data_IF_241217743225
#
_entry.id   IF_241217743225
#
_cell.length_a   1.000
_cell.length_b   1.000
_cell.length_c   1.000
_cell.angle_alpha   90.00
_cell.angle_beta   90.00
_cell.angle_gamma   90.00
#
_symmetry.space_group_name_H-M   'P 1'
#
loop_
_entity.id
_entity.type
_entity.pdbx_description
1 polymer ?
#
# COMPACT_ATOMS: atom_id res chain seq x y z
N UNK A 1 -26.14 0.17 23.65
CA UNK A 1 -25.31 -0.78 23.16
C UNK A 1 -24.42 0.04 22.45
N UNK A 2 -22.82 -0.30 23.08
CA UNK A 2 -21.69 0.47 22.56
C UNK A 2 -21.01 -0.35 21.31
N UNK A 3 -21.29 0.47 20.07
CA UNK A 3 -20.48 0.13 18.78
C UNK A 3 -19.14 0.02 19.28
N UNK A 4 -18.63 -0.66 19.07
CA UNK A 4 -17.29 -0.45 19.50
C UNK A 4 -16.60 -0.29 17.23
N UNK A 5 -16.43 0.84 16.90
CA UNK A 5 -15.98 0.86 15.81
C UNK A 5 -14.19 0.40 15.62
N UNK A 6 -14.46 -1.06 15.24
CA UNK A 6 -13.30 -1.32 15.12
C UNK A 6 -12.66 -0.54 13.48
N UNK A 7 -12.04 0.45 13.30
CA UNK A 7 -11.06 1.25 12.19
C UNK A 7 -10.20 0.19 12.30
N UNK A 8 -10.68 -1.36 11.51
CA UNK A 8 -9.80 -1.87 10.74
C UNK A 8 -8.88 -0.58 9.37
N UNK A 9 -8.05 -0.23 9.85
CA UNK A 9 -7.06 0.61 9.02
C UNK A 9 -6.41 -0.77 8.62
N UNK A 10 -7.22 -1.08 6.79
CA UNK A 10 -6.51 -1.52 5.80
C UNK A 10 -5.53 -1.15 5.38
N UNK A 11 -4.61 -1.21 6.43
CA UNK A 11 -3.33 -0.14 5.94
C UNK A 11 -2.92 -1.36 4.80
N UNK A 12 -2.04 -0.93 3.92
CA UNK A 12 -1.77 -1.62 2.56
C UNK A 12 0.20 -2.13 2.82
N UNK A 13 -0.33 -3.15 4.27
CA UNK A 13 0.66 -4.00 4.60
C UNK A 13 1.80 -4.10 3.74
N UNK A 14 2.99 -3.89 3.29
CA UNK A 14 3.73 -4.49 2.62
C UNK A 14 4.33 -5.80 3.97
N UNK A 15 4.51 -6.67 3.70
CA UNK A 15 4.98 -7.79 4.38
C UNK A 15 6.67 -7.27 4.74
N UNK A 16 6.95 -6.87 5.80
CA UNK A 16 8.72 -6.31 6.64
C UNK A 16 8.48 -6.51 7.73
N UNK A 17 10.21 -6.72 8.16
CA UNK A 17 10.51 -6.81 9.65
C UNK A 17 11.91 -6.34 9.65
N UNK A 18 11.94 -5.90 10.66
CA UNK A 18 12.90 -5.24 11.31
C UNK A 18 14.31 -6.02 11.94
N UNK A 19 14.98 -5.70 11.02
CA UNK A 19 16.71 -6.55 11.28
C UNK A 19 17.28 -5.81 11.95
N UNK A 20 18.09 -5.81 13.23
CA UNK A 20 19.13 -5.37 14.20
C UNK A 20 20.31 -6.15 14.00
N UNK A 21 21.08 -5.10 13.92
CA UNK A 21 22.84 -4.95 13.96
C UNK A 21 23.26 -4.11 14.72
N UNK A 22 24.72 -4.15 14.88
CA UNK A 22 25.71 -3.09 15.21
C UNK A 22 25.76 -2.31 14.15
N UNK A 23 25.28 -0.84 14.47
CA UNK A 23 26.07 -0.29 13.12
C UNK A 23 25.51 1.30 13.72
N UNK A 24 25.89 2.36 13.09
CA UNK A 24 25.95 3.70 13.04
C UNK A 24 25.50 4.29 11.98
N UNK A 25 24.50 5.53 11.44
CA UNK A 25 24.16 5.95 10.44
C UNK A 25 25.38 7.66 10.10
N UNK A 26 25.04 7.77 9.04
CA UNK A 26 26.38 8.33 8.18
C UNK A 26 25.99 9.97 9.20
N UNK A 27 26.70 10.75 9.72
CA UNK A 27 26.63 11.61 10.20
C UNK A 27 26.09 12.95 9.64
N UNK A 28 25.69 12.85 8.47
CA UNK A 28 25.09 13.77 7.38
C UNK A 28 23.78 13.38 7.15
N UNK A 29 23.33 12.11 7.67
CA UNK A 29 22.01 11.84 7.79
C UNK A 29 21.05 12.48 8.97
N UNK A 30 19.56 13.15 8.09
CA UNK A 30 19.20 13.48 9.37
C UNK A 30 17.61 12.67 9.95
N UNK A 31 18.22 12.65 11.82
CA UNK A 31 16.64 11.50 12.19
C UNK A 31 16.00 12.48 12.74
N UNK A 32 14.39 12.06 12.63
CA UNK A 32 13.59 12.05 13.56
C UNK A 32 14.03 11.77 14.83
N UNK A 33 13.21 12.08 15.61
CA UNK A 33 13.14 11.89 16.97
C UNK A 33 11.91 11.18 17.48
N UNK A 34 11.46 10.02 17.97
CA UNK A 34 10.44 9.86 18.96
C UNK A 34 10.67 10.11 20.74
N UNK A 35 9.99 10.87 21.14
CA UNK A 35 9.97 11.07 22.23
C UNK A 35 9.44 10.58 23.43
N UNK A 36 8.39 9.54 22.69
CA UNK A 36 7.67 8.75 23.32
C UNK A 36 8.01 7.50 23.21
N UNK A 37 8.82 7.02 22.03
CA UNK A 37 9.88 5.82 22.22
C UNK A 37 10.90 5.60 23.02
N UNK A 38 10.66 5.69 24.44
CA UNK A 38 11.61 5.54 25.89
C UNK A 38 12.11 4.15 25.74
N UNK A 39 12.40 3.57 25.05
CA UNK A 39 13.33 2.51 24.81
C UNK A 39 13.59 1.78 23.50
N UNK A 40 14.74 1.15 23.27
CA UNK A 40 14.88 0.31 22.33
C UNK A 40 13.77 -0.45 21.32
N UNK A 41 13.27 -0.97 21.88
CA UNK A 41 11.89 -2.56 21.75
C UNK A 41 11.11 -1.35 21.03
N UNK A 42 10.10 -0.48 21.76
CA UNK A 42 9.66 0.32 21.37
C UNK A 42 10.00 1.68 20.22
N UNK A 43 11.33 1.80 20.23
CA UNK A 43 11.73 2.26 19.00
C UNK A 43 11.95 1.92 17.56
N UNK A 44 11.90 0.71 17.47
CA UNK A 44 12.26 -0.16 16.55
C UNK A 44 10.78 -0.98 16.33
N UNK A 45 9.67 -1.08 17.21
CA UNK A 45 8.27 -0.91 16.70
C UNK A 45 7.54 0.25 16.54
N UNK A 46 7.83 1.01 16.85
CA UNK A 46 7.54 2.44 16.29
C UNK A 46 7.85 3.00 14.72
N UNK A 47 9.20 2.42 14.71
CA UNK A 47 9.70 2.26 13.22
C UNK A 47 9.06 1.36 12.08
N UNK A 48 8.83 0.02 12.94
CA UNK A 48 8.08 -0.66 11.66
C UNK A 48 6.57 -0.53 11.91
N UNK A 49 5.87 0.01 12.45
CA UNK A 49 4.84 0.72 12.24
C UNK A 49 4.38 1.93 11.59
N UNK A 50 5.02 2.95 11.77
CA UNK A 50 5.37 3.94 10.68
C UNK A 50 6.09 3.91 9.01
N UNK A 51 5.19 4.16 8.52
CA UNK A 51 5.15 4.29 6.83
C UNK A 51 6.26 5.08 6.36
N UNK A 52 6.76 5.89 6.90
CA UNK A 52 7.80 6.56 6.47
C UNK A 52 9.56 6.13 7.01
N UNK A 53 9.32 4.87 7.98
CA UNK A 53 10.58 4.65 8.24
C UNK A 53 10.97 3.63 7.82
N UNK A 54 12.61 3.75 7.46
CA UNK A 54 13.30 2.60 7.11
C UNK A 54 14.62 1.88 8.25
N UNK A 55 15.01 3.10 9.48
CA UNK A 55 16.02 2.63 10.35
C UNK A 55 15.60 2.97 11.44
N UNK A 56 15.69 2.35 12.23
CA UNK A 56 15.39 3.21 13.83
C UNK A 56 17.29 3.24 14.40
N UNK A 57 17.40 4.23 15.14
CA UNK A 57 18.77 4.07 15.35
C UNK A 57 18.84 4.04 17.16
N UNK A 58 19.37 3.50 17.78
CA UNK A 58 19.92 3.46 19.40
C UNK A 58 20.90 4.18 19.75
N UNK A 59 20.41 5.79 19.84
CA UNK A 59 21.38 7.35 20.05
C UNK A 59 21.71 7.17 21.50
N UNK A 60 22.71 6.45 22.53
CA UNK A 60 22.53 6.24 23.87
C UNK A 60 21.25 6.55 24.54
N UNK A 61 20.62 5.41 24.25
CA UNK A 61 19.17 5.43 24.78
C UNK A 61 17.84 6.54 23.95
N UNK A 62 18.07 7.26 23.37
CA UNK A 62 17.41 7.93 22.64
C UNK A 62 16.89 7.48 21.34
N UNK A 63 15.77 7.46 20.96
CA UNK A 63 15.23 7.10 19.79
C UNK A 63 15.07 7.96 18.81
N UNK A 64 15.77 7.84 17.44
CA UNK A 64 16.52 7.88 16.73
C UNK A 64 15.58 6.94 15.32
N UNK A 65 14.75 8.17 14.20
CA UNK A 65 14.28 7.33 13.26
C UNK A 65 14.83 8.05 11.71
N UNK A 66 14.73 7.13 10.33
CA UNK A 66 15.19 7.53 9.48
C UNK A 66 14.19 7.31 8.41
N UNK A 67 13.71 8.33 7.79
CA UNK A 67 13.27 8.14 6.12
C UNK A 67 13.98 8.06 5.31
N UNK A 68 13.24 7.80 3.64
CA UNK A 68 14.05 7.25 2.78
C UNK A 68 14.99 8.69 2.47
N UNK A 69 14.90 9.53 2.28
CA UNK A 69 15.30 11.46 1.94
C UNK A 69 16.10 11.34 2.65
N UNK A 70 16.23 10.69 4.43
CA UNK A 70 17.39 11.23 5.00
C UNK A 70 18.83 10.26 5.78
N UNK A 71 18.21 8.76 4.57
CA UNK A 71 19.30 8.08 4.88
C UNK A 71 19.98 7.56 3.58
N UNK A 72 21.40 7.80 3.80
CA UNK A 72 22.46 6.80 2.67
C UNK A 72 22.97 5.97 2.96
N UNK A 73 23.55 6.24 4.11
CA UNK A 73 24.51 4.95 4.46
C UNK A 73 24.61 4.64 6.12
N UNK A 74 24.74 3.67 6.03
CA UNK A 74 25.32 3.05 7.70
C UNK A 74 26.58 2.17 7.87
N UNK A 75 26.98 3.31 8.80
CA UNK A 75 28.47 2.57 8.90
C UNK A 75 28.53 1.11 10.25
N UNK A 76 28.50 -0.15 9.88
CA UNK A 76 28.88 -1.06 10.59
C UNK A 76 29.68 -0.98 11.66
N UNK A 77 29.15 -1.53 12.90
CA UNK A 77 30.12 -1.05 14.09
C UNK A 77 30.24 -2.76 14.88
N UNK A 78 31.30 -2.38 16.28
CA UNK A 78 31.63 -3.53 16.80
C UNK A 78 30.27 -3.90 18.37
N UNK A 79 30.38 -4.46 18.78
CA UNK A 79 29.40 -4.86 19.84
C UNK A 79 29.63 -3.81 21.20
N UNK A 80 31.10 -3.55 20.93
CA UNK A 80 31.20 -3.11 22.59
C UNK A 80 31.40 -1.34 21.64
N UNK A 81 30.83 -0.59 20.86
CA UNK A 81 30.31 0.48 20.38
C UNK A 81 29.20 0.94 21.08
N UNK A 82 28.46 -0.58 21.41
CA UNK A 82 26.57 -0.28 21.56
C UNK A 82 26.11 0.38 20.82
N UNK A 83 26.44 1.11 19.47
CA UNK A 83 25.39 1.71 18.46
C UNK A 83 24.54 0.68 17.85
N UNK A 84 23.05 0.67 17.94
CA UNK A 84 22.08 -0.65 17.45
C UNK A 84 21.67 0.48 16.43
N UNK A 85 21.12 -1.07 15.19
CA UNK A 85 20.19 -0.21 14.02
C UNK A 85 19.57 -1.02 14.00
N UNK A 86 18.29 -1.16 13.27
CA UNK A 86 17.44 -1.74 12.96
C UNK A 86 16.73 -1.29 11.60
N UNK A 87 17.14 -2.11 10.56
CA UNK A 87 16.45 -1.86 9.48
C UNK A 87 15.21 -2.31 8.65
N UNK A 88 14.35 -1.53 8.39
CA UNK A 88 13.16 -1.97 7.57
C UNK A 88 13.90 -2.72 6.43
N UNK A 89 13.43 -4.18 5.85
CA UNK A 89 13.69 -4.68 4.94
C UNK A 89 12.47 -5.40 4.27
N UNK A 90 11.97 -6.20 3.40
CA UNK A 90 10.94 -6.80 3.13
C UNK A 90 11.09 -8.33 3.97
N UNK A 91 9.96 -9.07 3.67
CA UNK A 91 10.03 -10.01 5.23
C UNK A 91 11.05 -11.30 4.47
N UNK A 92 11.28 -12.07 4.58
CA UNK A 92 12.43 -13.17 4.27
C UNK A 92 11.20 -14.62 3.97
N UNK A 93 10.95 -14.73 2.65
CA UNK A 93 9.73 -15.96 2.29
C UNK A 93 9.66 -17.38 3.23
N UNK A 94 10.93 -17.37 3.72
CA UNK A 94 11.27 -18.34 4.60
C UNK A 94 10.78 -18.50 6.18
N UNK A 95 10.02 -19.52 6.80
CA UNK A 95 9.48 -19.40 7.70
C UNK A 95 10.78 -19.31 9.07
N UNK A 96 12.00 -19.21 8.61
CA UNK A 96 13.36 -18.96 9.55
C UNK A 96 14.04 -17.43 9.44
N UNK A 97 14.18 -17.37 10.56
CA UNK A 97 15.37 -16.37 10.28
C UNK A 97 16.59 -16.06 9.24
N UNK A 98 16.80 -15.53 8.25
CA UNK A 98 18.14 -15.54 7.51
C UNK A 98 19.59 -16.07 7.97
N UNK A 99 20.32 -16.20 7.79
CA UNK A 99 21.35 -16.55 7.84
C UNK A 99 22.92 -16.17 7.26
N UNK A 100 23.63 -15.69 7.83
CA UNK A 100 24.60 -15.11 6.75
C UNK A 100 25.57 -14.20 7.78
N UNK A 101 26.90 -13.38 6.92
CA UNK A 101 27.76 -12.63 7.59
C UNK A 101 26.65 -10.72 7.26
N UNK A 102 27.00 -10.09 7.95
CA UNK A 102 26.80 -8.88 7.66
C UNK A 102 25.17 -8.50 7.62
N UNK A 103 24.37 -9.46 8.29
CA UNK A 103 22.64 -8.22 8.09
C UNK A 103 22.56 -6.94 7.79
N UNK A 104 22.01 -6.02 7.48
CA UNK A 104 20.55 -7.11 6.56
C UNK A 104 20.53 -8.11 5.58
N UNK A 105 21.79 -7.70 4.76
CA UNK A 105 22.52 -8.62 3.67
C UNK A 105 23.10 -9.35 3.94
N UNK A 106 22.79 -10.18 4.35
CA UNK A 106 23.54 -11.96 4.54
C UNK A 106 24.21 -12.62 3.38
N UNK A 107 24.98 -12.64 4.00
CA UNK A 107 26.49 -13.19 2.56
C UNK A 107 26.22 -12.22 1.39
N UNK A 108 26.24 -10.62 1.80
CA UNK A 108 26.72 -9.96 0.69
C UNK A 108 25.38 -10.13 -0.57
N UNK A 109 24.43 -10.57 0.18
CA UNK A 109 23.02 -10.38 -0.42
C UNK A 109 22.80 -9.25 -0.50
N UNK A 110 22.15 -8.37 -1.63
CA UNK A 110 21.21 -7.07 -1.54
C UNK A 110 20.04 -7.44 -0.63
N UNK A 111 19.79 -6.88 0.36
CA UNK A 111 18.30 -6.70 0.95
C UNK A 111 17.85 -5.42 0.20
N UNK A 112 16.57 -5.72 0.39
CA UNK A 112 15.00 -5.05 -0.87
C UNK A 112 14.04 -4.59 0.12
N UNK A 113 13.37 -3.65 0.04
CA UNK A 113 12.42 -3.06 0.90
C UNK A 113 11.35 -1.88 -0.33
N UNK A 114 9.80 -1.83 0.10
CA UNK A 114 9.16 -1.22 -0.59
C UNK A 114 8.38 -0.36 0.41
N UNK A 115 8.27 1.13 0.92
CA UNK A 115 7.46 1.58 1.41
C UNK A 115 6.01 2.42 0.66
N UNK A 116 5.07 2.12 1.07
CA UNK A 116 3.60 3.22 0.25
C UNK A 116 3.76 4.51 1.15
N UNK A 117 3.93 5.40 0.52
CA UNK A 117 3.83 6.94 1.00
C UNK A 117 2.64 7.28 0.86
N UNK A 118 1.83 7.59 1.90
CA UNK A 118 0.08 8.70 1.42
C UNK A 118 0.53 9.26 0.41
N UNK A 119 -0.42 9.27 -0.90
CA UNK A 119 0.02 10.10 -1.80
C UNK A 119 -1.47 10.58 -1.87
N UNK A 120 -2.20 11.66 -2.78
CA UNK A 120 -3.53 11.95 -3.39
C UNK A 120 -4.19 10.63 -4.14
N UNK A 121 -5.38 10.81 -3.31
CA UNK A 121 -6.68 10.16 -4.13
C UNK A 121 -6.29 8.30 -3.73
N UNK A 122 -5.88 7.87 -3.08
CA UNK A 122 -5.58 6.80 -2.03
C UNK A 122 -4.36 5.99 -3.35
N UNK A 123 -4.10 6.84 -3.87
CA UNK A 123 -2.89 6.43 -4.53
C UNK A 123 -1.26 6.59 -4.19
N UNK A 124 -1.06 5.92 -3.35
CA UNK A 124 0.35 6.23 -2.87
C UNK A 124 1.70 6.17 -3.57
N UNK A 125 3.05 7.04 -2.98
CA UNK A 125 3.99 7.15 -3.63
C UNK A 125 4.81 5.56 -3.53
N UNK A 126 5.32 4.79 -4.22
CA UNK A 126 5.71 4.07 -4.03
C UNK A 126 7.33 3.78 -3.95
N UNK A 127 8.31 4.07 -3.13
CA UNK A 127 9.93 3.42 -2.68
C UNK A 127 10.11 2.57 -2.70
N UNK A 128 10.49 1.98 -3.44
CA UNK A 128 11.72 0.79 -3.76
C UNK A 128 13.08 1.11 -3.29
N UNK A 129 13.56 0.50 -2.40
CA UNK A 129 14.74 0.61 -1.86
C UNK A 129 15.85 -0.92 -2.11
N UNK A 130 17.04 -0.71 -2.37
CA UNK A 130 17.78 -1.66 -2.52
C UNK A 130 19.31 -0.85 -1.56
N UNK A 131 19.53 -1.80 -0.07
CA UNK A 131 20.53 -1.62 0.82
C UNK A 131 21.83 -2.68 0.12
N UNK A 132 22.55 -2.44 -0.17
CA UNK A 132 23.95 -2.99 -0.35
C UNK A 132 25.01 -2.97 1.15
N UNK A 133 25.64 -3.95 0.93
CA UNK A 133 26.35 -3.91 2.00
C UNK A 133 27.95 -3.67 0.91
N UNK A 134 29.06 -3.17 1.12
CA UNK A 134 30.83 -2.42 0.77
C UNK A 134 31.24 -2.10 1.70
N UNK A 135 32.46 -3.17 1.63
CA UNK A 135 33.36 -2.83 3.08
C UNK A 135 33.13 -1.90 4.41
N UNK A 136 32.40 -2.65 4.68
CA UNK A 136 31.66 -2.32 6.35
C UNK A 136 30.97 -1.49 6.09
N UNK A 137 30.44 -1.22 5.06
CA UNK A 137 29.17 0.25 5.16
C UNK A 137 27.69 -0.13 4.44
N UNK A 138 26.89 -0.44 5.21
CA UNK A 138 25.42 -0.31 3.86
C UNK A 138 24.95 0.50 3.51
N UNK A 139 25.03 0.54 2.35
CA UNK A 139 24.14 1.83 1.02
C UNK A 139 23.02 2.06 0.63
N UNK A 140 22.46 2.70 0.96
CA UNK A 140 20.74 3.02 0.71
C UNK A 140 21.03 3.41 -0.97
N UNK A 141 20.13 2.67 -2.16
CA UNK A 141 19.43 3.32 -2.71
C UNK A 141 18.24 3.20 -3.72
N UNK A 142 17.58 4.09 -3.89
CA UNK A 142 15.53 4.56 -3.92
C UNK A 142 15.42 4.62 -5.54
N UNK A 143 14.51 4.03 -5.55
CA UNK A 143 13.72 4.71 -6.94
C UNK A 143 12.07 4.35 -6.68
N UNK A 144 11.46 5.96 -6.98
CA UNK A 144 9.91 5.95 -6.80
C UNK A 144 9.31 6.57 -8.04
N UNK A 145 8.24 6.01 -7.31
CA UNK A 145 7.20 6.12 -8.55
C UNK A 145 5.62 5.85 -8.05
N UNK A 146 4.49 6.52 -8.51
CA UNK A 146 3.33 6.11 -8.13
C UNK A 146 3.32 4.95 -8.26
N UNK A 147 2.18 4.18 -6.90
CA UNK A 147 1.82 2.52 -7.20
C UNK A 147 1.26 2.26 -8.09
N UNK A 148 -0.02 3.13 -8.70
CA UNK A 148 -0.52 3.17 -9.92
C UNK A 148 -0.45 3.95 -11.17
N UNK A 149 -0.95 3.76 -12.42
CA UNK A 149 -0.13 4.35 -13.12
C UNK A 149 -0.36 6.33 -13.20
N UNK A 150 -1.87 6.52 -12.89
CA UNK A 150 -1.74 7.98 -12.51
C UNK A 150 -2.52 8.19 -11.26
N UNK A 151 -3.03 9.65 -10.80
CA UNK A 151 -3.76 10.10 -9.25
C UNK A 151 -5.31 9.78 -9.67
N UNK A 152 -6.25 8.92 -11.09
CA UNK A 152 -7.22 8.66 -10.99
C UNK A 152 -7.41 7.36 -10.62
N UNK A 153 -6.08 6.46 -10.77
CA UNK A 153 -6.06 5.03 -10.15
C UNK A 153 -6.54 4.28 -8.10
N UNK A 154 -7.38 4.21 -7.77
CA UNK A 154 -6.39 3.65 -6.24
C UNK A 154 -6.02 2.31 -6.59
N UNK A 155 -5.14 2.75 -5.14
CA UNK A 155 -4.41 1.14 -4.73
C UNK A 155 -5.60 0.12 -3.94
N UNK A 156 -5.15 -0.95 -4.14
CA UNK A 156 -6.42 -2.22 -3.81
C UNK A 156 -5.16 -2.94 -3.36
N UNK A 157 -5.21 -3.92 -2.13
CA UNK A 157 -4.60 -5.21 -1.92
C UNK A 157 -5.71 -6.48 -2.30
N UNK A 158 -4.95 -7.32 -3.15
CA UNK A 158 -6.10 -8.30 -3.36
C UNK A 158 -5.24 -9.85 -2.11
N UNK A 159 -5.51 -10.59 -2.64
CA UNK A 159 -4.72 -11.57 -1.53
C UNK A 159 -2.95 -12.03 -2.06
N UNK A 160 -2.97 -11.71 -3.07
CA UNK A 160 -1.46 -12.24 -3.88
C UNK A 160 -1.33 -10.64 -4.68
N UNK A 161 -1.89 -9.76 -5.10
CA UNK A 161 -1.94 -8.65 -6.14
C UNK A 161 -1.98 -7.86 -5.33
N UNK A 162 -1.35 -6.18 -6.03
CA UNK A 162 -1.65 -4.96 -5.78
C UNK A 162 -2.09 -4.78 -7.27
N UNK A 163 -3.38 -4.10 -7.27
CA UNK A 163 -4.73 -3.75 -7.91
C UNK A 163 -4.75 -2.24 -7.95
N UNK A 164 -4.57 -1.81 -9.03
CA UNK A 164 -5.05 -0.40 -9.45
C UNK A 164 -6.24 -0.34 -9.88
N UNK A 165 -7.42 0.81 -9.44
CA UNK A 165 -8.93 0.92 -9.76
C UNK A 165 -9.28 2.09 -10.27
N UNK A 166 -9.73 2.57 -11.49
CA UNK A 166 -10.23 3.22 -11.71
C UNK A 166 -11.63 3.47 -11.99
N UNK A 167 -12.37 4.40 -11.93
CA UNK A 167 -13.64 4.70 -12.82
C UNK A 167 -13.81 5.51 -13.93
N UNK A 168 -14.45 5.36 -14.70
CA UNK A 168 -14.59 5.72 -16.41
C UNK A 168 -15.45 6.08 -16.25
N UNK A 169 -16.07 7.38 -17.07
CA UNK A 169 -17.24 7.91 -17.40
C UNK A 169 -17.09 8.36 -18.90
N UNK A 170 -18.67 8.08 -19.57
CA UNK A 170 -18.17 8.57 -20.93
C UNK A 170 -17.78 10.19 -21.20
N UNK A 171 -17.13 10.90 -22.70
CA UNK A 171 -17.05 12.17 -22.64
C UNK A 171 -18.17 12.93 -22.87
N UNK A 172 -19.20 12.13 -23.63
CA UNK A 172 -20.12 12.39 -24.17
C UNK A 172 -21.49 13.16 -23.59
N UNK A 173 -21.65 14.35 -23.77
CA UNK A 173 -22.92 15.08 -22.71
C UNK A 173 -24.04 15.09 -23.31
N UNK A 174 -25.43 14.60 -23.02
CA UNK A 174 -25.87 13.72 -21.51
C UNK A 174 -24.60 12.50 -21.53
N UNK A 175 -24.19 12.25 -20.49
CA UNK A 175 -23.49 11.30 -19.82
C UNK A 175 -24.70 9.97 -20.21
N UNK A 176 -23.78 8.79 -21.51
CA UNK A 176 -24.96 7.69 -21.58
C UNK A 176 -24.31 6.78 -21.13
N UNK A 177 -24.83 5.43 -20.65
CA UNK A 177 -24.82 4.12 -20.28
C UNK A 177 -23.86 3.77 -20.83
N UNK A 178 -22.18 2.93 -20.62
CA UNK A 178 -21.62 2.16 -21.24
C UNK A 178 -22.75 1.02 -21.40
N UNK A 179 -22.33 0.51 -23.24
CA UNK A 179 -23.18 -1.13 -22.78
C UNK A 179 -21.50 -2.16 -22.06
N UNK A 180 -22.05 -3.00 -21.82
CA UNK A 180 -20.99 -4.16 -21.43
C UNK A 180 -19.69 -4.32 -22.12
N UNK A 181 -19.71 -4.35 -23.57
CA UNK A 181 -18.75 -4.47 -24.67
C UNK A 181 -17.96 -2.79 -24.77
N UNK A 182 -18.45 -1.92 -24.80
CA UNK A 182 -18.05 -0.62 -24.26
C UNK A 182 -17.15 -0.21 -23.36
N UNK A 183 -17.98 -0.96 -22.01
CA UNK A 183 -17.06 -0.80 -20.71
C UNK A 183 -15.91 -1.51 -20.70
N UNK A 184 -15.64 -2.50 -21.65
CA UNK A 184 -14.44 -3.39 -21.65
C UNK A 184 -13.77 -3.27 -22.94
N UNK A 185 -14.28 -2.49 -23.69
CA UNK A 185 -12.99 -1.61 -24.86
C UNK A 185 -12.69 -0.24 -24.09
N UNK A 186 -13.20 0.22 -23.48
CA UNK A 186 -12.93 1.68 -22.65
C UNK A 186 -11.49 0.86 -21.72
N UNK A 187 -11.81 0.04 -21.07
CA UNK A 187 -10.79 -0.18 -19.99
C UNK A 187 -9.87 -0.84 -20.82
N UNK A 188 -9.97 -1.52 -21.82
CA UNK A 188 -8.57 -2.41 -22.83
C UNK A 188 -7.67 -1.04 -22.92
N UNK A 189 -8.43 0.14 -23.56
CA UNK A 189 -7.86 1.06 -24.19
C UNK A 189 -7.10 1.82 -23.03
N UNK A 190 -7.06 1.62 -21.28
CA UNK A 190 -6.66 2.31 -20.25
C UNK A 190 -5.79 1.63 -20.17
N UNK A 191 -4.62 1.75 -21.13
CA UNK A 191 -3.59 0.94 -20.39
C UNK A 191 -3.40 -0.71 -20.48
N UNK A 192 -4.49 -1.32 -21.15
CA UNK A 192 -5.05 -2.86 -21.36
C UNK A 192 -5.38 -3.07 -19.89
N UNK A 193 -6.26 -2.42 -19.49
CA UNK A 193 -7.03 -2.70 -18.12
C UNK A 193 -7.66 -3.35 -18.04
N UNK A 194 -8.40 -4.24 -17.43
CA UNK A 194 -9.68 -4.73 -17.47
C UNK A 194 -11.08 -4.48 -16.49
N UNK A 195 -12.52 -4.68 -17.09
CA UNK A 195 -13.37 -4.67 -16.92
C UNK A 195 -13.43 -5.26 -15.09
N UNK A 196 -13.58 -4.27 -14.36
CA UNK A 196 -13.54 -5.11 -12.98
C UNK A 196 -14.74 -4.58 -11.63
N UNK A 197 -14.33 -5.62 -10.39
CA UNK A 197 -15.38 -5.01 -9.32
C UNK A 197 -14.51 -5.76 -8.30
N UNK A 198 -15.47 -5.19 -7.22
CA UNK A 198 -15.06 -5.70 -6.07
C UNK A 198 -14.91 -7.58 -5.46
N UNK A 199 -13.86 -7.83 -5.05
CA UNK A 199 -13.17 -9.31 -4.76
C UNK A 199 -13.88 -9.66 -2.79
N UNK A 200 -14.01 -8.14 -2.35
CA UNK A 200 -14.48 -8.47 -0.89
C UNK A 200 -15.00 -6.94 -0.79
N UNK A 201 -15.76 -7.52 0.48
CA UNK A 201 -16.59 -6.07 1.20
C UNK A 201 -15.77 -4.66 0.90
N UNK A 202 -14.32 -4.85 1.74
CA UNK A 202 -13.29 -3.46 1.87
C UNK A 202 -13.42 -2.86 0.74
N UNK A 203 -12.91 -3.77 -0.45
CA UNK A 203 -13.11 -3.22 -2.06
C UNK A 203 -13.94 -2.54 -2.45
N UNK A 204 -15.46 -3.08 -2.24
CA UNK A 204 -16.76 -2.58 -2.32
C UNK A 204 -17.16 -1.13 -1.52
N UNK A 205 -16.50 -0.97 -0.54
CA UNK A 205 -16.33 0.27 0.25
C UNK A 205 -15.86 1.32 -0.83
N UNK A 206 -14.46 1.15 -1.10
CA UNK A 206 -13.61 1.67 -2.00
C UNK A 206 -14.48 2.11 -3.01
N UNK A 207 -15.20 1.26 -3.98
CA UNK A 207 -16.08 1.68 -4.93
C UNK A 207 -16.78 2.74 -4.78
N UNK A 208 -17.40 2.54 -3.80
CA UNK A 208 -18.75 3.81 -3.05
C UNK A 208 -18.10 4.43 -3.00
N UNK A 209 -16.68 4.62 -2.25
CA UNK A 209 -15.77 6.26 -2.13
C UNK A 209 -16.02 6.75 -3.35
N UNK A 210 -15.05 5.66 -4.10
CA UNK A 210 -14.84 6.84 -5.98
C UNK A 210 -16.13 7.28 -6.57
N UNK A 211 -17.26 6.44 -6.36
CA UNK A 211 -18.63 6.83 -6.64
C UNK A 211 -19.02 8.32 -5.97
N UNK A 212 -19.21 8.10 -4.47
CA UNK A 212 -19.19 9.43 -4.11
C UNK A 212 -18.32 10.83 -4.20
N UNK A 213 -16.76 10.36 -5.00
CA UNK A 213 -16.00 11.58 -5.27
C UNK A 213 -16.74 12.15 -6.66
N UNK A 214 -17.13 10.76 -7.51
CA UNK A 214 -17.82 11.57 -8.55
C UNK A 214 -18.86 12.35 -8.56
N UNK A 215 -19.56 11.84 -7.77
CA UNK A 215 -20.98 13.02 -7.40
C UNK A 215 -20.20 14.50 -6.84
N UNK A 216 -18.97 14.49 -5.65
CA UNK A 216 -18.77 15.62 -5.25
C UNK A 216 -18.32 16.41 -6.12
N UNK A 217 -17.60 15.85 -6.99
CA UNK A 217 -16.62 16.71 -7.93
C UNK A 217 -17.57 17.53 -9.19
N UNK A 218 -18.77 17.15 -9.02
CA UNK A 218 -19.81 17.36 -10.22
C UNK A 218 -19.74 16.62 -11.55
N UNK A 219 -19.02 15.85 -11.93
CA UNK A 219 -18.37 14.76 -12.86
C UNK A 219 -19.21 13.80 -13.46
N UNK A 220 -20.49 13.18 -12.75
CA UNK A 220 -21.71 13.08 -13.03
C UNK A 220 -22.75 13.67 -12.73
N UNK A 221 -24.25 13.85 -13.41
CA UNK A 221 -25.49 13.91 -12.96
C UNK A 221 -25.57 13.66 -11.57
N UNK A 222 -26.54 14.75 -10.75
CA UNK A 222 -26.54 13.91 -9.46
C UNK A 222 -28.09 13.46 -9.03
N UNK A 223 -28.65 13.51 -10.17
CA UNK A 223 -30.11 12.79 -9.86
C UNK A 223 -30.11 11.23 -10.06
N UNK A 224 -29.27 10.55 -10.66
CA UNK A 224 -29.16 9.07 -10.46
C UNK A 224 -27.80 8.61 -12.02
N UNK A 225 -26.92 7.55 -11.16
CA UNK A 225 -26.13 6.87 -12.43
C UNK A 225 -25.70 5.61 -11.26
N UNK A 226 -25.19 4.53 -12.34
CA UNK A 226 -24.80 3.19 -11.96
C UNK A 226 -23.10 3.02 -12.37
N UNK A 227 -22.56 2.59 -11.86
CA UNK A 227 -21.62 1.94 -12.33
C UNK A 227 -21.21 0.68 -12.47
N UNK A 228 -21.20 0.36 -13.65
CA UNK A 228 -20.77 -1.08 -14.08
C UNK A 228 -19.76 -1.32 -13.88
N UNK A 229 -19.47 -2.95 -12.92
CA UNK A 229 -18.41 -3.28 -12.43
C UNK A 229 -18.84 -4.70 -12.83
N UNK A 230 -17.50 -5.71 -12.92
CA UNK A 230 -17.28 -6.76 -13.59
C UNK A 230 -17.25 -7.74 -12.01
N UNK A 231 -17.75 -9.08 -12.15
CA UNK A 231 -17.56 -9.81 -10.94
C UNK A 231 -17.69 -11.36 -10.71
N UNK A 232 -16.93 -11.82 -9.81
CA UNK A 232 -17.11 -13.43 -10.28
C UNK A 232 -19.00 -14.15 -9.83
N UNK A 233 -19.60 -13.95 -11.20
CA UNK A 233 -20.87 -14.18 -10.85
C UNK A 233 -21.04 -15.68 -10.26
N UNK A 234 -22.59 -15.71 -9.41
CA UNK A 234 -22.66 -16.98 -9.27
C UNK A 234 -22.75 -18.27 -10.26
N UNK A 235 -22.26 -19.50 -10.08
CA UNK A 235 -22.35 -20.66 -10.89
C UNK A 235 -23.17 -19.96 -12.08
N UNK A 236 -24.60 -20.15 -11.86
CA UNK A 236 -25.20 -20.10 -12.61
C UNK A 236 -25.77 -18.53 -13.32
N UNK A 237 -24.89 -17.18 -12.79
CA UNK A 237 -25.11 -16.09 -13.96
C UNK A 237 -23.46 -16.28 -14.41
N UNK A 238 -22.56 -17.19 -14.18
CA UNK A 238 -21.56 -17.46 -15.27
C UNK A 238 -22.02 -18.57 -16.56
N UNK A 239 -22.90 -19.15 -16.17
CA UNK A 239 -23.51 -19.80 -17.69
C UNK A 239 -24.22 -19.36 -18.38
N UNK A 240 -25.60 -18.20 -17.66
CA UNK A 240 -26.13 -17.55 -18.48
C UNK A 240 -26.40 -16.01 -17.68
N UNK A 241 -25.23 -15.42 -18.55
CA UNK A 241 -24.91 -14.06 -18.12
C UNK A 241 -26.07 -12.71 -18.04
N UNK A 242 -26.52 -13.12 -19.23
CA UNK A 242 -27.70 -12.07 -20.02
C UNK A 242 -29.14 -12.55 -18.92
N UNK A 243 -28.92 -13.19 -17.88
CA UNK A 243 -31.01 -13.37 -17.58
C UNK A 243 -30.82 -12.22 -16.65
N UNK A 244 -32.51 -11.71 -16.91
CA UNK A 244 -33.05 -10.87 -16.10
C UNK A 244 -32.50 -10.76 -14.49
N UNK A 245 -32.13 -12.46 -13.86
CA UNK A 245 -31.53 -12.41 -12.61
C UNK A 245 -30.08 -11.79 -12.27
N UNK A 246 -29.56 -12.07 -13.30
CA UNK A 246 -27.95 -11.62 -13.20
C UNK A 246 -27.43 -10.56 -14.08
N UNK A 247 -28.90 -9.87 -14.39
CA UNK A 247 -28.44 -8.11 -14.92
C UNK A 247 -29.42 -6.69 -13.94
N UNK A 248 -29.80 -7.66 -12.88
CA UNK A 248 -30.58 -6.53 -11.29
C UNK A 248 -29.95 -6.49 -11.23
N UNK A 249 -29.68 -4.71 -10.66
CA UNK A 249 -29.18 -3.72 -10.16
C UNK A 249 -29.63 -4.19 -9.04
N UNK A 250 -28.67 -4.82 -7.41
CA UNK A 250 -29.15 -4.68 -6.56
C UNK A 250 -29.21 -3.36 -5.85
N UNK A 251 -29.89 -2.49 -6.13
CA UNK A 251 -30.53 -1.36 -5.00
C UNK A 251 -30.82 -2.21 -3.69
N UNK A 252 -29.99 -1.65 -3.16
CA UNK A 252 -30.83 -2.29 -1.50
C UNK A 252 -31.31 -1.37 -1.12
N UNK A 253 -32.88 -2.43 -1.28
CA UNK A 253 -34.16 -1.94 -0.85
C UNK A 253 -33.86 -1.86 0.50
N UNK A 254 -33.92 -0.41 1.35
CA UNK A 254 -33.97 0.03 2.45
C UNK A 254 -34.62 -0.99 3.78
N UNK A 255 -33.79 -1.63 4.77
CA UNK A 255 -34.75 -2.33 5.75
C UNK A 255 -36.03 -1.12 5.86
N UNK A 256 -37.37 -1.07 5.49
CA UNK A 256 -38.46 -1.06 6.75
C UNK A 256 -38.43 -1.81 6.92
N UNK A 257 -38.69 -2.49 8.23
CA UNK A 257 -38.95 -3.58 9.04
C UNK A 257 -39.98 -2.37 9.76
N UNK A 258 -41.13 -3.07 10.38
CA UNK A 258 -42.49 -2.13 11.15
C UNK A 258 -42.23 -1.60 11.98
#
# INVERSE_FOLDING_TARGET
>A
MKFLLFLASLLLVVDSVMVVVNGKPDPSSKANQNPNATSWEKCVKYCSEEVTCLLAYDNEGKCEWFQHENITKVKQTTVLEEEKVAFKVNNFSTSSCPSGLNPPTFDNQDAHGVLLIPGEYDNPNRVNYTIKYTAGTWEFSYFEQNACPTDFFVLLQRENIQWCMSTEITPDRPFTSFSYDAAVTTCDNQNGSVLTGATNAAEMEKIKTMQSNLLSWGAVPQESFALRLDGKRTTACQATPRTASCMTDEVRKGVHED
#
